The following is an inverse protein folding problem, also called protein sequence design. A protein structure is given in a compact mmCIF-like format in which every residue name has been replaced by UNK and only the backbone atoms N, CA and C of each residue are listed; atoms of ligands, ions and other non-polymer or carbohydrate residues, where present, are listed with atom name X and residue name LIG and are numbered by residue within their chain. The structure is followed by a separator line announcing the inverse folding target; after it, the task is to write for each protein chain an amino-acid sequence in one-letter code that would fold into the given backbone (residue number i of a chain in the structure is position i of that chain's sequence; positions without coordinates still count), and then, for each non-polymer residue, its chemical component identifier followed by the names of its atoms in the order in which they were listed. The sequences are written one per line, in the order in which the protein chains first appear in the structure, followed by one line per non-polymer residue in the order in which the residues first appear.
data_IF_132949342916
#
_entry.id   IF_132949342916
#
_cell.length_a   1.000
_cell.length_b   1.000
_cell.length_c   1.000
_cell.angle_alpha   90.00
_cell.angle_beta   90.00
_cell.angle_gamma   90.00
#
_symmetry.space_group_name_H-M   'P 1'
#
loop_
_entity.id
_entity.type
_entity.pdbx_description
1 polymer ?
#
# COMPACT_ATOMS: atom_id res chain seq x y z
N UNK A 1 -42.47 -48.57 -15.96
CA UNK A 1 -41.06 -47.41 -17.12
C UNK A 1 -41.48 -47.53 -18.58
N UNK A 2 -40.78 -46.44 -18.98
CA UNK A 2 -41.36 -45.65 -19.92
C UNK A 2 -41.21 -46.88 -21.15
N UNK A 3 -41.94 -46.77 -22.01
CA UNK A 3 -42.29 -47.66 -23.30
C UNK A 3 -41.17 -46.86 -24.74
N UNK A 4 -40.30 -47.93 -25.23
CA UNK A 4 -39.65 -48.17 -26.31
C UNK A 4 -40.48 -48.69 -27.45
N UNK A 5 -40.69 -47.88 -28.70
CA UNK A 5 -41.37 -48.43 -29.64
C UNK A 5 -40.27 -48.72 -30.77
N UNK A 6 -39.01 -48.61 -30.64
CA UNK A 6 -38.20 -48.25 -31.80
C UNK A 6 -37.44 -49.68 -31.90
N UNK A 7 -38.14 -50.46 -32.45
CA UNK A 7 -37.66 -51.91 -32.44
C UNK A 7 -36.51 -52.32 -33.19
N UNK A 8 -35.33 -53.58 -32.93
CA UNK A 8 -34.39 -53.98 -33.49
C UNK A 8 -34.81 -54.93 -34.27
N UNK A 9 -34.05 -54.93 -35.74
CA UNK A 9 -34.66 -56.33 -36.87
C UNK A 9 -33.39 -57.14 -36.89
N UNK A 10 -33.61 -58.55 -36.65
CA UNK A 10 -33.38 -59.46 -37.34
C UNK A 10 -32.04 -59.68 -36.23
N UNK A 11 -32.17 -59.70 -35.05
CA UNK A 11 -31.06 -59.62 -33.93
C UNK A 11 -31.20 -61.36 -33.63
N UNK A 12 -32.27 -62.31 -33.77
CA UNK A 12 -32.19 -63.75 -34.00
C UNK A 12 -30.71 -64.39 -34.39
N UNK A 13 -30.56 -65.64 -33.51
CA UNK A 13 -29.31 -66.69 -33.54
C UNK A 13 -29.59 -67.06 -35.31
N UNK A 14 -29.06 -67.07 -36.32
CA UNK A 14 -29.44 -67.30 -37.31
C UNK A 14 -29.74 -66.91 -38.70
N UNK A 15 -30.44 -65.25 -38.11
CA UNK A 15 -30.60 -64.42 -38.95
C UNK A 15 -29.80 -64.33 -40.49
N UNK A 16 -30.91 -64.09 -41.30
CA UNK A 16 -30.48 -63.83 -43.55
C UNK A 16 -29.76 -62.63 -42.93
N UNK A 17 -28.02 -62.61 -42.70
CA UNK A 17 -27.73 -61.22 -42.75
C UNK A 17 -26.35 -62.18 -43.43
N UNK A 18 -25.73 -61.08 -43.75
CA UNK A 18 -24.09 -60.97 -43.52
C UNK A 18 -22.77 -60.97 -42.43
N UNK A 19 -21.74 -61.68 -42.63
CA UNK A 19 -20.74 -61.55 -41.52
C UNK A 19 -20.54 -60.03 -41.21
N UNK A 20 -19.47 -59.51 -40.62
CA UNK A 20 -19.27 -58.40 -40.28
C UNK A 20 -17.84 -58.30 -41.42
N UNK A 21 -17.53 -59.21 -41.56
CA UNK A 21 -16.21 -59.13 -42.82
C UNK A 21 -16.83 -59.16 -44.34
N UNK A 22 -17.67 -59.98 -44.67
CA UNK A 22 -18.55 -59.76 -45.80
C UNK A 22 -19.43 -58.58 -46.23
N UNK A 23 -19.83 -57.47 -44.86
CA UNK A 23 -20.57 -56.69 -45.07
C UNK A 23 -19.26 -55.34 -44.81
N UNK A 24 -18.12 -55.53 -44.83
CA UNK A 24 -17.27 -54.63 -45.03
C UNK A 24 -16.25 -54.35 -46.44
N UNK A 25 -16.27 -55.53 -46.92
CA UNK A 25 -16.36 -56.10 -48.56
C UNK A 25 -17.15 -55.62 -49.91
N UNK A 26 -18.68 -55.37 -48.93
CA UNK A 26 -19.82 -54.88 -50.12
C UNK A 26 -19.77 -53.69 -50.79
N UNK A 27 -19.71 -54.04 -51.90
CA UNK A 27 -19.03 -52.65 -52.75
C UNK A 27 -20.78 -52.04 -52.61
N UNK A 28 -22.08 -52.56 -52.25
CA UNK A 28 -23.15 -51.59 -52.24
C UNK A 28 -23.09 -50.62 -50.85
N UNK A 29 -21.66 -50.99 -49.74
CA UNK A 29 -21.90 -50.23 -48.33
C UNK A 29 -21.49 -48.89 -48.90
N UNK A 30 -20.54 -48.79 -50.08
CA UNK A 30 -20.21 -47.29 -50.05
C UNK A 30 -21.20 -46.58 -51.52
N UNK A 31 -21.08 -47.65 -52.59
CA UNK A 31 -22.43 -46.98 -53.68
C UNK A 31 -23.35 -47.24 -53.49
N UNK A 32 -24.43 -47.70 -52.20
CA UNK A 32 -25.58 -48.26 -52.56
C UNK A 32 -25.86 -49.42 -53.07
N UNK A 33 -27.26 -49.52 -52.70
CA UNK A 33 -27.73 -50.83 -53.89
C UNK A 33 -27.85 -49.97 -54.92
N UNK A 34 -27.22 -50.77 -56.40
CA UNK A 34 -28.37 -50.56 -57.47
C UNK A 34 -29.40 -51.33 -58.12
N UNK A 35 -29.60 -50.74 -59.38
CA UNK A 35 -31.09 -51.41 -59.67
C UNK A 35 -30.74 -53.00 -60.33
N UNK A 36 -31.56 -53.97 -59.71
CA UNK A 36 -31.54 -54.99 -59.84
C UNK A 36 -31.63 -55.98 -59.04
N UNK A 37 -31.44 -57.47 -58.91
CA UNK A 37 -32.23 -58.29 -57.68
C UNK A 37 -31.79 -57.89 -56.37
N UNK A 38 -32.33 -57.55 -55.43
CA UNK A 38 -32.08 -56.93 -54.14
C UNK A 38 -31.91 -58.55 -53.31
N UNK A 39 -31.07 -58.58 -52.81
CA UNK A 39 -30.14 -59.62 -52.04
C UNK A 39 -30.67 -59.07 -50.40
N UNK A 40 -31.62 -60.23 -50.07
CA UNK A 40 -32.13 -59.83 -48.30
C UNK A 40 -30.88 -60.05 -47.65
N UNK A 41 -30.32 -60.67 -48.01
CA UNK A 41 -28.69 -60.89 -46.76
C UNK A 41 -28.06 -60.05 -46.84
N UNK A 42 -28.08 -59.13 -48.05
CA UNK A 42 -27.25 -57.51 -47.87
C UNK A 42 -28.06 -56.41 -47.34
N UNK A 43 -29.24 -56.62 -47.62
CA UNK A 43 -30.61 -55.21 -47.13
C UNK A 43 -30.89 -55.72 -45.50
N UNK A 44 -30.89 -56.39 -45.09
CA UNK A 44 -30.46 -57.56 -43.79
C UNK A 44 -29.76 -56.40 -42.80
N UNK A 45 -28.94 -56.46 -43.29
CA UNK A 45 -27.39 -56.53 -42.65
C UNK A 45 -27.19 -54.82 -41.86
N UNK A 46 -27.65 -53.93 -43.53
CA UNK A 46 -27.97 -52.54 -43.00
C UNK A 46 -29.32 -52.16 -42.45
N UNK A 47 -30.28 -53.00 -42.62
CA UNK A 47 -31.48 -52.61 -41.47
C UNK A 47 -31.27 -52.99 -40.05
N UNK A 48 -30.55 -54.03 -39.78
CA UNK A 48 -30.08 -54.59 -38.32
C UNK A 48 -28.95 -53.31 -38.02
N UNK A 49 -28.14 -52.94 -38.76
CA UNK A 49 -27.03 -52.03 -37.96
C UNK A 49 -28.12 -50.81 -37.25
N UNK A 50 -28.94 -50.31 -38.73
CA UNK A 50 -29.49 -48.83 -38.53
C UNK A 50 -30.38 -49.15 -37.15
N UNK A 51 -31.25 -50.15 -37.04
CA UNK A 51 -32.23 -50.25 -36.08
C UNK A 51 -31.53 -50.72 -34.81
N UNK A 52 -31.08 -51.39 -34.59
CA UNK A 52 -30.27 -51.55 -33.12
C UNK A 52 -29.46 -50.18 -32.87
N UNK A 53 -28.84 -49.06 -33.42
CA UNK A 53 -28.41 -47.61 -33.15
C UNK A 53 -29.84 -47.20 -32.96
N UNK A 54 -31.03 -46.58 -33.50
CA UNK A 54 -31.88 -46.67 -33.28
C UNK A 54 -32.62 -47.03 -32.04
N UNK A 55 -32.92 -48.36 -31.75
CA UNK A 55 -33.65 -48.90 -30.55
C UNK A 55 -32.45 -48.73 -29.35
N UNK A 56 -31.60 -48.38 -29.29
CA UNK A 56 -30.50 -48.02 -28.24
C UNK A 56 -30.25 -46.62 -28.12
N UNK A 57 -30.72 -45.67 -29.37
CA UNK A 57 -31.18 -44.39 -28.73
C UNK A 57 -32.34 -44.05 -28.11
N UNK A 58 -33.31 -45.06 -28.56
CA UNK A 58 -35.09 -44.39 -28.08
C UNK A 58 -34.92 -45.12 -26.76
N UNK A 59 -33.89 -46.05 -26.48
CA UNK A 59 -34.35 -46.59 -24.90
C UNK A 59 -33.78 -46.13 -24.08
N UNK A 60 -32.47 -45.05 -24.27
CA UNK A 60 -31.67 -44.16 -23.81
C UNK A 60 -32.76 -42.73 -23.31
N UNK A 61 -33.29 -42.51 -24.41
CA UNK A 61 -34.51 -41.35 -24.11
C UNK A 61 -35.92 -41.84 -23.49
N UNK A 62 -36.36 -43.15 -23.26
CA UNK A 62 -37.35 -43.62 -23.04
C UNK A 62 -36.86 -43.54 -21.20
N UNK A 63 -36.00 -44.04 -21.10
CA UNK A 63 -34.94 -44.07 -19.31
C UNK A 63 -34.80 -42.96 -18.69
N UNK A 64 -34.01 -41.56 -19.14
CA UNK A 64 -33.69 -40.97 -18.83
C UNK A 64 -34.85 -39.92 -18.81
N UNK A 65 -35.83 -39.48 -20.14
CA UNK A 65 -36.59 -38.87 -19.92
C UNK A 65 -38.25 -39.30 -19.03
N UNK A 66 -38.01 -40.63 -18.34
CA UNK A 66 -39.06 -41.21 -17.97
C UNK A 66 -40.19 -40.90 -18.89
N UNK A 67 -40.14 -40.85 -20.25
CA UNK A 67 -41.51 -40.79 -21.03
C UNK A 67 -41.32 -41.52 -21.98
N UNK A 68 -42.38 -41.74 -22.88
CA UNK A 68 -42.77 -43.21 -23.79
C UNK A 68 -42.03 -42.23 -24.83
N UNK A 69 -41.37 -43.17 -25.93
CA UNK A 69 -40.72 -42.70 -26.93
C UNK A 69 -41.60 -43.90 -28.36
N UNK A 70 -42.90 -43.64 -28.80
CA UNK A 70 -43.61 -43.81 -29.81
C UNK A 70 -43.33 -43.50 -31.00
N UNK A 71 -43.30 -45.05 -31.67
CA UNK A 71 -43.25 -44.84 -33.37
C UNK A 71 -44.37 -44.53 -34.03
N UNK A 72 -44.63 -42.94 -33.61
CA UNK A 72 -45.87 -42.65 -34.52
C UNK A 72 -45.78 -41.08 -35.61
N UNK A 73 -44.31 -40.56 -36.07
CA UNK A 73 -44.40 -39.98 -37.00
C UNK A 73 -44.10 -38.83 -35.96
N UNK A 74 -44.33 -38.31 -34.44
CA UNK A 74 -44.23 -36.92 -33.83
C UNK A 74 -42.59 -36.88 -33.48
N UNK A 75 -41.97 -36.18 -34.14
CA UNK A 75 -40.64 -35.65 -34.39
C UNK A 75 -40.57 -34.62 -33.20
N UNK A 76 -41.84 -34.21 -32.77
CA UNK A 76 -41.33 -32.76 -32.03
C UNK A 76 -41.62 -33.57 -30.88
N UNK A 77 -42.19 -34.79 -29.92
CA UNK A 77 -42.17 -35.00 -29.01
C UNK A 77 -40.65 -35.68 -28.71
N UNK A 78 -40.52 -36.79 -29.93
CA UNK A 78 -39.57 -37.38 -29.84
C UNK A 78 -37.84 -36.38 -29.43
N UNK A 79 -38.19 -34.91 -30.40
CA UNK A 79 -37.08 -34.03 -30.06
C UNK A 79 -37.32 -33.53 -28.64
N UNK A 80 -38.17 -33.40 -27.93
CA UNK A 80 -38.29 -33.16 -26.51
C UNK A 80 -38.03 -33.51 -25.52
N UNK A 81 -38.06 -35.19 -25.86
CA UNK A 81 -38.00 -36.44 -25.11
C UNK A 81 -36.25 -36.55 -24.99
N UNK A 82 -35.68 -36.53 -26.29
CA UNK A 82 -34.13 -36.36 -26.34
C UNK A 82 -33.40 -35.51 -25.46
N UNK A 83 -33.89 -34.10 -25.85
CA UNK A 83 -33.53 -33.13 -25.25
C UNK A 83 -33.62 -32.92 -23.05
N UNK A 84 -34.74 -33.61 -22.68
CA UNK A 84 -35.05 -33.76 -21.39
C UNK A 84 -34.21 -35.27 -20.61
N UNK A 85 -34.12 -36.30 -21.93
CA UNK A 85 -32.89 -37.21 -21.50
C UNK A 85 -31.46 -36.63 -21.64
N UNK A 86 -30.84 -35.76 -22.48
CA UNK A 86 -30.01 -35.24 -22.01
C UNK A 86 -29.56 -34.94 -21.05
N UNK A 87 -30.61 -33.79 -20.60
CA UNK A 87 -30.74 -32.91 -19.32
C UNK A 87 -30.44 -33.77 -18.09
N UNK A 88 -30.96 -34.89 -18.41
CA UNK A 88 -31.41 -35.92 -16.96
C UNK A 88 -30.26 -36.81 -16.78
N UNK A 89 -29.48 -37.09 -17.84
CA UNK A 89 -28.38 -37.81 -17.97
C UNK A 89 -27.09 -37.15 -17.66
N UNK A 90 -27.32 -35.86 -17.50
CA UNK A 90 -25.86 -34.63 -16.84
C UNK A 90 -26.07 -35.21 -15.40
N UNK A 91 -24.97 -34.97 -14.64
CA UNK A 91 -25.13 -34.52 -13.13
C UNK A 91 -25.80 -33.30 -13.03
N UNK A 92 -26.00 -33.20 -11.86
CA UNK A 92 -26.82 -31.93 -10.92
C UNK A 92 -25.28 -31.11 -11.13
N UNK A 93 -25.41 -30.14 -11.64
CA UNK A 93 -24.16 -29.50 -11.04
C UNK A 93 -25.18 -28.28 -10.12
N UNK A 94 -24.25 -28.93 -8.68
CA UNK A 94 -24.58 -28.02 -7.57
C UNK A 94 -23.51 -27.04 -7.22
N UNK A 95 -24.03 -26.01 -6.74
CA UNK A 95 -23.48 -24.34 -6.52
C UNK A 95 -22.48 -24.91 -5.32
N UNK A 96 -21.12 -24.26 -5.24
CA UNK A 96 -20.25 -24.76 -4.31
C UNK A 96 -21.00 -23.83 -2.92
N UNK A 97 -20.73 -24.59 -2.11
CA UNK A 97 -20.92 -24.04 -0.41
C UNK A 97 -19.47 -24.19 0.42
N UNK A 98 -19.63 -23.86 1.64
CA UNK A 98 -18.95 -24.24 2.77
C UNK A 98 -18.63 -25.32 3.47
N UNK A 99 -19.37 -26.08 2.77
CA UNK A 99 -19.27 -27.80 2.91
C UNK A 99 -18.97 -28.78 1.84
N UNK A 100 -19.63 -28.29 0.67
CA UNK A 100 -19.74 -29.12 -0.70
C UNK A 100 -19.06 -28.51 -1.89
N UNK A 101 -18.08 -29.10 -2.38
CA UNK A 101 -17.37 -28.50 -3.91
C UNK A 101 -18.58 -28.44 -4.73
N UNK A 102 -18.25 -27.00 -5.67
CA UNK A 102 -19.42 -27.13 -6.84
C UNK A 102 -19.17 -25.61 -7.48
N UNK A 103 -19.81 -25.46 -8.54
CA UNK A 103 -19.02 -24.05 -9.62
C UNK A 103 -19.65 -22.91 -8.71
N UNK A 104 -18.75 -21.74 -9.11
CA UNK A 104 -18.85 -20.53 -8.29
C UNK A 104 -18.56 -19.67 -9.82
N UNK A 105 -19.19 -18.44 -9.66
CA UNK A 105 -19.06 -17.54 -10.63
C UNK A 105 -17.86 -16.48 -9.80
N UNK A 106 -16.98 -15.76 -10.83
CA UNK A 106 -16.04 -15.56 -10.88
C UNK A 106 -16.08 -13.79 -10.16
N UNK A 107 -15.56 -13.23 -9.23
CA UNK A 107 -15.38 -11.42 -9.92
C UNK A 107 -14.38 -10.97 -8.87
N UNK A 108 -13.75 -9.46 -9.96
CA UNK A 108 -12.78 -8.73 -9.90
C UNK A 108 -13.53 -7.48 -9.04
N UNK A 109 -14.50 -7.74 -7.87
CA UNK A 109 -14.38 -6.63 -7.45
C UNK A 109 -14.84 -7.29 -5.72
N UNK A 110 -14.04 -6.29 -4.63
CA UNK A 110 -14.41 -6.67 -3.55
C UNK A 110 -15.83 -6.34 -3.24
N UNK A 111 -16.48 -7.08 -2.64
CA UNK A 111 -17.50 -7.17 -2.14
C UNK A 111 -17.96 -7.89 -0.77
N UNK A 112 -19.81 -8.13 -0.55
CA UNK A 112 -19.72 -8.73 0.78
C UNK A 112 -20.54 -10.26 0.03
N UNK A 113 -20.12 -10.31 -1.21
CA UNK A 113 -20.46 -11.60 -1.59
C UNK A 113 -20.30 -12.97 -1.20
N UNK A 114 -21.51 -14.23 -0.72
CA UNK A 114 -21.05 -15.83 -0.49
C UNK A 114 -20.60 -16.57 -1.23
N UNK A 115 -21.28 -15.85 -2.62
CA UNK A 115 -21.89 -16.61 -4.12
C UNK A 115 -20.58 -16.62 -5.15
N UNK A 116 -19.80 -15.49 -4.71
CA UNK A 116 -18.72 -15.27 -5.98
C UNK A 116 -17.43 -15.87 -5.42
N UNK A 117 -16.47 -15.98 -6.41
CA UNK A 117 -14.90 -16.59 -5.84
C UNK A 117 -14.40 -15.59 -6.37
N UNK A 118 -13.16 -14.80 -5.66
CA UNK A 118 -12.54 -14.25 -5.92
C UNK A 118 -11.09 -14.58 -7.34
N UNK A 119 -10.89 -13.62 -8.19
CA UNK A 119 -9.86 -14.01 -9.51
C UNK A 119 -8.64 -13.73 -8.92
N UNK A 120 -7.59 -14.48 -9.45
CA UNK A 120 -6.18 -13.98 -9.27
C UNK A 120 -5.58 -12.58 -9.29
N UNK A 121 -6.48 -11.99 -10.03
CA UNK A 121 -6.25 -10.40 -10.53
C UNK A 121 -6.64 -9.44 -9.34
N UNK A 122 -8.33 -9.62 -8.58
CA UNK A 122 -8.72 -9.07 -7.13
C UNK A 122 -7.38 -8.98 -6.18
N UNK A 123 -7.05 -10.73 -6.11
CA UNK A 123 -6.36 -10.99 -4.97
C UNK A 123 -4.73 -10.20 -4.95
N UNK A 124 -4.47 -10.19 -6.33
CA UNK A 124 -3.32 -9.38 -6.87
C UNK A 124 -3.49 -7.88 -6.60
N UNK A 125 -4.57 -7.64 -7.34
CA UNK A 125 -4.75 -5.94 -6.42
C UNK A 125 -5.04 -6.00 -5.25
N UNK A 126 -5.48 -6.36 -4.63
CA UNK A 126 -6.00 -6.17 -2.97
C UNK A 126 -4.63 -6.35 -1.85
N UNK A 127 -3.32 -7.23 -2.46
CA UNK A 127 -2.14 -7.68 -2.10
C UNK A 127 -1.27 -6.38 -2.45
N UNK A 128 -1.28 -6.03 -3.49
CA UNK A 128 -0.92 -4.61 -3.72
C UNK A 128 -1.16 -3.29 -3.16
N UNK A 129 -2.10 -3.38 -2.95
CA UNK A 129 -2.92 -1.88 -1.93
C UNK A 129 -2.65 -2.12 -0.57
N UNK A 130 -2.16 -3.66 0.05
CA UNK A 130 -1.78 -3.63 1.39
C UNK A 130 -0.02 -3.64 1.56
N UNK A 131 0.92 -3.49 -0.15
CA UNK A 131 2.08 -3.68 0.29
C UNK A 131 2.46 -2.48 0.15
N UNK A 132 1.00 -1.11 -0.13
CA UNK A 132 1.34 -0.08 -0.76
C UNK A 132 1.27 1.24 0.51
N UNK A 133 1.20 -0.02 1.92
CA UNK A 133 0.87 0.72 3.38
C UNK A 133 2.50 0.73 4.48
N UNK A 134 2.48 1.42 5.07
CA UNK A 134 3.34 1.48 6.24
C UNK A 134 3.38 0.03 7.32
N UNK A 135 4.53 -0.45 6.57
CA UNK A 135 4.47 -1.45 7.56
C UNK A 135 4.77 -1.46 9.21
N UNK A 136 4.27 -1.83 10.24
CA UNK A 136 4.38 -1.37 11.44
C UNK A 136 5.69 -2.25 11.81
N UNK A 137 6.53 -3.34 11.62
CA UNK A 137 7.65 -3.61 11.56
C UNK A 137 9.01 -2.64 11.23
N UNK A 138 8.94 -1.85 10.24
CA UNK A 138 9.75 -1.01 9.63
C UNK A 138 9.82 0.53 10.77
N UNK A 139 8.53 0.55 11.34
CA UNK A 139 8.59 1.37 12.34
C UNK A 139 9.21 3.21 11.56
N UNK A 140 8.27 3.18 10.43
CA UNK A 140 8.48 4.42 9.67
C UNK A 140 9.64 4.54 9.03
N UNK A 141 10.76 3.71 8.92
CA UNK A 141 11.58 3.35 7.86
C UNK A 141 11.60 3.58 6.58
N UNK A 142 9.95 3.14 6.47
CA UNK A 142 9.52 2.99 4.73
C UNK A 142 8.91 3.77 4.14
N UNK A 143 8.88 4.79 5.05
CA UNK A 143 8.24 6.38 4.81
C UNK A 143 8.54 7.12 3.91
N UNK A 144 8.46 7.22 2.64
CA UNK A 144 9.49 7.97 0.92
C UNK A 144 9.44 8.84 1.66
N UNK A 145 8.61 10.18 1.88
CA UNK A 145 9.44 11.36 2.05
C UNK A 145 9.46 11.65 3.48
N UNK A 146 10.35 11.59 4.67
CA UNK A 146 10.25 11.89 5.84
C UNK A 146 9.91 13.20 6.22
N UNK A 147 10.49 13.99 5.52
CA UNK A 147 10.40 15.29 5.63
C UNK A 147 8.77 15.77 5.60
N UNK A 148 8.47 15.53 4.63
CA UNK A 148 7.34 15.90 4.17
C UNK A 148 5.79 15.35 5.40
N UNK A 149 6.32 14.14 5.80
CA UNK A 149 5.67 13.31 6.42
C UNK A 149 5.45 14.24 8.12
N UNK A 150 7.06 14.41 8.20
CA UNK A 150 7.18 15.45 9.63
C UNK A 150 6.35 16.98 9.43
N UNK A 151 6.54 17.83 8.14
CA UNK A 151 5.26 18.72 8.41
C UNK A 151 4.07 18.57 8.46
N UNK A 152 3.28 17.13 7.72
CA UNK A 152 1.75 16.81 7.83
C UNK A 152 2.15 16.69 9.26
N UNK A 153 2.72 16.12 10.16
CA UNK A 153 2.23 15.73 11.55
C UNK A 153 2.51 17.58 12.18
N UNK A 154 2.98 18.58 11.27
CA UNK A 154 3.05 19.87 12.13
C UNK A 154 4.43 19.99 13.06
N UNK A 155 5.02 19.32 12.80
CA UNK A 155 6.31 19.54 13.48
C UNK A 155 7.57 20.29 12.98
N UNK A 156 7.25 21.27 12.58
CA UNK A 156 8.26 21.78 11.52
C UNK A 156 9.25 23.08 12.36
N UNK A 157 7.94 23.57 12.95
CA UNK A 157 8.73 24.54 14.05
C UNK A 157 9.05 24.29 14.91
N UNK A 158 8.99 22.88 15.38
CA UNK A 158 9.87 22.56 16.55
C UNK A 158 10.97 21.93 16.54
N UNK A 159 11.37 21.49 15.27
CA UNK A 159 12.19 21.00 14.74
C UNK A 159 13.13 22.38 14.36
N UNK A 160 13.15 23.09 13.87
CA UNK A 160 13.64 24.94 13.88
C UNK A 160 13.38 25.37 14.75
N UNK A 161 12.90 25.28 16.04
CA UNK A 161 13.22 25.54 17.66
C UNK A 161 14.00 24.97 17.99
N UNK A 162 13.85 23.45 17.88
CA UNK A 162 15.13 22.52 18.49
C UNK A 162 16.53 23.15 18.30
N UNK A 163 16.85 23.31 16.90
CA UNK A 163 17.70 23.38 15.73
C UNK A 163 18.31 24.53 16.07
N UNK A 164 17.65 25.42 16.91
CA UNK A 164 17.93 27.13 17.56
C UNK A 164 18.03 27.25 18.82
N UNK A 165 18.27 25.74 19.46
CA UNK A 165 18.27 26.04 20.75
C UNK A 165 19.57 25.96 21.70
N UNK A 166 19.97 26.92 22.56
CA UNK A 166 20.71 27.14 23.25
C UNK A 166 21.15 25.94 24.15
N UNK A 167 22.08 24.59 23.94
CA UNK A 167 21.95 23.18 24.70
C UNK A 167 22.61 23.53 26.09
N UNK A 168 22.17 23.30 26.86
CA UNK A 168 22.27 23.12 28.14
C UNK A 168 23.75 22.97 28.64
N UNK A 169 24.59 22.24 27.94
CA UNK A 169 26.42 22.34 28.10
C UNK A 169 27.06 23.72 27.75
N UNK A 170 26.03 24.48 26.95
CA UNK A 170 26.79 25.93 26.62
C UNK A 170 27.36 26.52 28.55
N UNK A 171 28.40 26.78 28.52
CA UNK A 171 28.37 28.08 29.54
C UNK A 171 29.48 29.66 28.88
N UNK A 172 29.17 30.05 29.77
CA UNK A 172 29.78 31.58 29.87
C UNK A 172 30.53 31.56 31.14
N UNK A 173 32.18 31.68 30.97
CA UNK A 173 32.93 31.74 32.14
C UNK A 173 32.37 30.43 33.04
N UNK A 174 32.63 29.05 32.63
CA UNK A 174 32.41 27.82 33.69
C UNK A 174 30.72 28.21 34.05
N UNK A 175 29.69 28.79 33.74
CA UNK A 175 28.35 28.97 34.73
C UNK A 175 28.15 28.76 33.05
N UNK A 176 26.56 27.22 33.76
CA UNK A 176 25.39 27.02 32.45
C UNK A 176 24.58 28.21 32.36
N UNK A 177 24.17 28.19 31.03
CA UNK A 177 22.93 29.30 30.52
C UNK A 177 21.57 28.76 30.72
N UNK A 178 21.25 28.93 32.30
CA UNK A 178 19.92 28.16 33.15
C UNK A 178 18.78 29.18 32.64
N UNK A 179 18.93 30.49 31.84
CA UNK A 179 18.74 31.55 32.09
C UNK A 179 18.82 32.99 31.29
N UNK A 180 18.19 34.14 30.84
CA UNK A 180 18.96 35.20 30.92
C UNK A 180 19.74 35.74 31.49
N UNK A 181 20.76 36.19 30.90
CA UNK A 181 22.26 36.89 31.67
C UNK A 181 22.22 38.14 32.04
N UNK A 182 21.75 39.00 32.57
CA UNK A 182 22.00 40.07 32.81
C UNK A 182 23.27 40.36 33.27
N UNK A 183 24.10 41.56 32.53
CA UNK A 183 25.01 42.19 32.83
C UNK A 183 25.02 43.50 33.23
N UNK A 184 25.48 43.99 34.16
CA UNK A 184 26.03 45.44 34.85
C UNK A 184 26.60 45.87 34.94
N UNK A 185 27.32 47.25 34.53
CA UNK A 185 28.15 47.70 34.64
C UNK A 185 29.59 47.05 36.04
N UNK A 186 29.02 46.96 36.79
CA UNK A 186 30.00 46.38 37.51
C UNK A 186 30.49 44.60 37.20
N UNK A 187 29.70 44.05 36.25
CA UNK A 187 30.05 42.64 35.99
C UNK A 187 31.16 42.79 34.54
N UNK A 188 31.15 43.58 34.20
CA UNK A 188 32.11 43.71 33.08
C UNK A 188 33.03 44.95 33.32
N UNK A 189 33.36 45.77 34.76
CA UNK A 189 34.17 46.86 34.82
C UNK A 189 33.99 48.19 34.43
N UNK A 190 32.97 48.04 33.19
CA UNK A 190 32.52 49.06 33.21
C UNK A 190 31.95 50.28 33.98
N UNK A 191 31.98 51.71 33.82
CA UNK A 191 31.09 52.51 34.76
C UNK A 191 29.85 52.82 34.64
N UNK A 192 29.23 52.48 35.13
CA UNK A 192 27.21 52.29 34.76
C UNK A 192 26.64 53.73 34.79
N UNK A 193 27.24 54.50 35.14
CA UNK A 193 26.57 56.40 34.71
C UNK A 193 28.08 57.21 34.31
N UNK A 194 27.58 58.65 33.58
CA UNK A 194 27.99 59.83 34.54
C UNK A 194 27.42 60.32 35.78
N UNK A 195 28.22 59.83 36.66
CA UNK A 195 27.86 60.78 37.97
C UNK A 195 27.68 61.92 38.57
N UNK A 196 26.98 62.86 37.99
CA UNK A 196 26.74 63.92 38.51
C UNK A 196 27.93 64.27 39.79
N UNK A 197 28.09 65.21 40.66
CA UNK A 197 29.02 65.55 41.69
C UNK A 197 29.07 66.65 41.98
N UNK A 198 28.08 67.50 43.21
CA UNK A 198 27.09 68.98 43.35
C UNK A 198 28.70 69.46 44.03
N UNK A 199 29.74 68.18 44.81
CA UNK A 199 30.79 68.64 45.23
C UNK A 199 31.90 67.85 45.16
N UNK A 200 33.35 68.16 45.23
CA UNK A 200 33.83 66.74 44.83
C UNK A 200 34.08 66.03 46.01
N UNK A 201 34.28 64.85 45.65
CA UNK A 201 34.33 63.71 47.00
C UNK A 201 35.34 63.61 47.67
N UNK A 202 35.07 63.78 49.15
CA UNK A 202 35.73 63.30 50.06
C UNK A 202 36.71 61.65 49.70
N UNK A 203 37.28 61.68 51.25
CA UNK A 203 38.20 60.59 51.09
C UNK A 203 37.45 59.18 50.63
N UNK A 204 38.18 58.53 50.12
CA UNK A 204 37.75 57.02 49.27
C UNK A 204 36.74 56.70 48.50
N UNK A 205 36.66 57.75 47.51
CA UNK A 205 35.29 57.74 46.24
C UNK A 205 36.57 56.68 45.25
N UNK A 206 35.51 55.45 44.53
CA UNK A 206 36.55 54.85 43.72
C UNK A 206 35.86 54.75 42.07
N UNK A 207 35.94 55.68 41.51
CA UNK A 207 35.67 56.16 40.16
C UNK A 207 36.84 56.41 39.13
N UNK A 208 36.47 57.44 38.06
CA UNK A 208 37.32 57.75 37.23
C UNK A 208 38.23 58.80 37.43
N UNK A 209 37.67 59.33 38.49
CA UNK A 209 38.53 60.44 39.42
C UNK A 209 39.18 59.63 40.94
N UNK A 210 40.12 60.04 41.21
CA UNK A 210 40.71 59.74 43.16
C UNK A 210 41.00 60.71 43.73
N UNK A 211 40.46 60.93 44.96
CA UNK A 211 40.88 61.85 46.01
C UNK A 211 41.49 61.36 47.11
N UNK A 212 42.25 62.32 47.91
CA UNK A 212 42.74 62.25 49.12
C UNK A 212 42.93 63.50 49.89
N UNK A 213 42.61 63.18 50.86
CA UNK A 213 42.43 64.54 52.25
C UNK A 213 43.58 65.31 52.36
N UNK A 214 44.87 64.61 52.03
CA UNK A 214 46.18 65.38 52.10
C UNK A 214 46.26 66.47 50.62
N UNK A 215 45.03 66.17 50.15
CA UNK A 215 45.61 67.20 48.75
C UNK A 215 44.41 67.59 47.99
N UNK A 216 44.14 68.87 47.56
CA UNK A 216 43.05 70.09 47.48
C UNK A 216 42.74 69.57 45.69
N UNK A 217 42.83 68.26 45.11
CA UNK A 217 42.42 67.74 43.50
C UNK A 217 42.30 66.36 43.74
N UNK A 218 41.29 66.23 42.56
CA UNK A 218 40.71 65.06 42.13
C UNK A 218 41.60 64.38 40.55
N UNK A 219 42.33 63.40 41.03
CA UNK A 219 43.13 62.81 40.01
C UNK A 219 42.48 61.98 39.12
N UNK A 220 42.11 62.66 37.53
CA UNK A 220 41.13 61.82 36.69
C UNK A 220 42.05 60.94 35.81
N UNK A 221 42.21 61.13 34.44
CA UNK A 221 42.61 59.65 33.57
C UNK A 221 43.69 60.42 33.74
N UNK A 222 44.75 59.13 33.58
CA UNK A 222 46.14 58.63 33.89
C UNK A 222 46.44 57.86 32.54
N UNK A 223 47.15 58.63 31.36
CA UNK A 223 47.61 57.70 30.56
C UNK A 223 48.62 57.89 30.47
N UNK A 224 49.37 56.42 30.13
CA UNK A 224 50.49 56.01 30.04
C UNK A 224 51.39 55.53 31.45
N UNK A 225 52.29 54.94 31.69
CA UNK A 225 53.20 54.04 32.75
C UNK A 225 54.34 54.69 33.37
N UNK A 226 55.19 55.28 32.19
CA UNK A 226 56.74 56.09 32.19
C UNK A 226 56.75 57.66 32.09
N UNK A 227 56.20 57.95 30.98
CA UNK A 227 55.81 59.32 30.55
C UNK A 227 54.15 59.09 30.54
N UNK A 228 53.60 60.04 31.47
CA UNK A 228 52.35 60.15 31.17
C UNK A 228 51.40 61.61 31.60
N UNK A 229 50.56 61.31 30.50
CA UNK A 229 49.38 62.50 30.69
C UNK A 229 48.40 62.70 31.77
N UNK A 230 48.23 63.42 32.70
CA UNK A 230 47.35 63.59 33.91
C UNK A 230 46.53 64.96 33.22
N UNK A 231 45.31 64.18 33.32
CA UNK A 231 44.41 65.49 33.89
C UNK A 231 43.23 65.31 34.61
N UNK A 232 43.16 66.53 35.88
CA UNK A 232 42.98 66.68 37.06
C UNK A 232 42.20 68.00 37.13
N UNK A 233 41.09 67.94 38.24
CA UNK A 233 40.33 69.01 38.71
C UNK A 233 40.71 69.84 40.13
N UNK A 234 41.15 70.79 40.46
CA UNK A 234 40.97 71.24 41.68
C UNK A 234 39.82 71.77 42.52
N UNK A 235 39.63 72.21 43.63
CA UNK A 235 39.10 72.17 44.70
C UNK A 235 38.07 73.46 44.48
N UNK A 236 38.45 74.33 43.31
CA UNK A 236 37.89 75.40 42.88
C UNK A 236 36.91 75.27 41.43
N UNK A 237 37.00 73.84 40.58
CA UNK A 237 36.63 73.68 39.70
C UNK A 237 37.27 73.93 38.71
N UNK A 238 38.60 74.33 38.77
CA UNK A 238 39.19 74.01 37.47
C UNK A 238 39.97 72.93 36.50
N UNK A 239 40.25 73.06 35.47
CA UNK A 239 40.45 71.93 34.75
C UNK A 239 42.33 71.98 34.43
N UNK A 240 43.30 71.30 34.87
CA UNK A 240 44.28 71.12 35.12
C UNK A 240 44.77 69.86 33.87
N UNK A 241 46.08 70.19 33.03
CA UNK A 241 46.29 68.69 32.30
C UNK A 241 47.79 69.23 32.08
N UNK A 242 48.72 68.42 32.78
CA UNK A 242 50.01 68.07 32.27
C UNK A 242 51.08 66.75 31.58
N UNK A 243 51.73 66.87 31.12
CA UNK A 243 52.45 65.99 30.40
C UNK A 243 53.77 65.93 30.89
N UNK A 244 53.77 65.24 32.26
CA UNK A 244 55.19 64.80 32.56
C UNK A 244 55.87 63.66 31.54
N UNK A 245 57.39 63.87 30.82
CA UNK A 245 58.19 63.32 30.40
C UNK A 245 59.15 62.98 31.33
N UNK A 246 59.49 61.98 31.58
CA UNK A 246 60.62 61.21 32.06
C UNK A 246 61.81 61.54 31.20
N UNK A 247 62.36 62.46 30.54
CA UNK A 247 63.96 62.93 29.89
C UNK A 247 64.44 63.73 30.91
N UNK A 248 65.10 62.94 31.65
CA UNK A 248 66.03 63.22 32.33
C UNK A 248 67.57 63.51 31.30
N UNK A 249 67.75 64.59 31.46
CA UNK A 249 68.85 65.09 31.23
C UNK A 249 69.12 66.31 32.46
#
# INVERSE_FOLDING_TARGET
MAKNEFLTFGIAEGANVLSNEEYAALAARVNGFSSGVAKSRELNKAWRQSSIITHILADFIAKESGNDVLDNGNIDALKSNLALAIKNALPEMRDASLTEKGITQLTDKTGNSNTLAATQKLVSDVNDNANSKLAKSQNGADIPDKNAFVKNLGLSETVAQARNAVPSSRKVNGKALTGDISLSAGDVGALPALKSIDKIPDWGYNGPFRGSRTVDYARGISVGDNDYGQIWVDSSGRLYGRFSNSTSK
#
